data_IF_128312593467
#
_entry.id   IF_128312593467
#
_cell.length_a   1.000
_cell.length_b   1.000
_cell.length_c   1.000
_cell.angle_alpha   90.00
_cell.angle_beta   90.00
_cell.angle_gamma   90.00
#
_symmetry.space_group_name_H-M   'P 1'
#
loop_
_entity.id
_entity.type
_entity.pdbx_description
1 polymer ?
#
# COMPACT_ATOMS: atom_id res chain seq x y z
N UNK A 1 -9.22 9.74 -9.61
CA UNK A 1 -9.44 9.19 -8.00
C UNK A 1 -8.86 10.04 -7.24
N UNK A 2 -9.58 10.67 -5.70
CA UNK A 2 -8.64 11.46 -4.91
C UNK A 2 -9.08 10.76 -3.42
N UNK A 3 -7.97 11.10 -2.21
CA UNK A 3 -7.86 10.52 -0.99
C UNK A 3 -7.65 11.42 -0.40
N UNK A 4 -8.57 11.65 0.45
CA UNK A 4 -8.43 12.82 1.61
C UNK A 4 -8.43 11.46 3.30
N UNK A 5 -7.93 12.05 4.71
CA UNK A 5 -7.83 11.65 5.80
C UNK A 5 -8.13 12.86 6.87
N UNK A 6 -8.90 11.67 7.98
CA UNK A 6 -8.71 13.02 9.43
C UNK A 6 -8.30 12.30 10.46
N UNK A 7 -7.70 12.95 11.55
CA UNK A 7 -7.75 12.30 12.51
C UNK A 7 -8.62 12.66 13.99
N UNK A 8 -9.12 11.42 14.04
CA UNK A 8 -10.51 11.31 14.94
C UNK A 8 -10.02 10.75 16.43
N UNK A 9 -9.65 11.41 17.33
CA UNK A 9 -9.87 10.54 18.57
C UNK A 9 -8.33 9.26 18.92
N UNK A 10 -7.56 9.88 18.02
CA UNK A 10 -5.98 9.34 18.03
C UNK A 10 -6.35 8.11 16.71
N UNK A 11 -7.43 8.05 15.75
CA UNK A 11 -7.72 6.82 15.40
C UNK A 11 -7.47 7.66 13.80
N UNK A 12 -7.15 7.41 12.74
CA UNK A 12 -6.92 8.00 11.29
C UNK A 12 -7.88 7.30 10.24
N UNK A 13 -8.51 8.30 9.71
CA UNK A 13 -9.53 7.81 9.17
C UNK A 13 -9.60 7.86 7.61
N UNK A 14 -9.84 7.62 6.78
CA UNK A 14 -9.91 7.91 5.12
C UNK A 14 -11.14 8.28 4.57
N UNK A 15 -11.49 9.06 3.58
CA UNK A 15 -12.34 9.16 2.51
C UNK A 15 -11.86 8.95 1.24
N UNK A 16 -12.24 7.96 -0.11
CA UNK A 16 -11.84 8.14 -1.54
C UNK A 16 -12.99 8.36 -2.45
N UNK A 17 -12.93 8.89 -3.37
CA UNK A 17 -13.73 7.91 -4.15
C UNK A 17 -12.97 7.85 -6.13
N UNK A 18 -13.86 6.91 -6.19
CA UNK A 18 -12.97 6.43 -7.90
C UNK A 18 -14.92 6.26 -8.94
N UNK A 19 -14.35 6.49 -10.16
CA UNK A 19 -15.37 5.89 -10.91
C UNK A 19 -15.35 4.78 -11.31
N UNK A 20 -16.37 3.83 -11.72
CA UNK A 20 -16.43 2.63 -11.83
C UNK A 20 -16.64 2.17 -13.38
N UNK A 21 -16.47 0.90 -13.68
CA UNK A 21 -16.70 1.04 -15.42
C UNK A 21 -18.06 0.84 -15.92
N UNK A 22 -19.05 1.03 -14.80
CA UNK A 22 -20.25 0.95 -14.89
C UNK A 22 -20.59 2.74 -14.84
N UNK A 23 -19.91 3.40 -14.67
CA UNK A 23 -19.62 4.82 -14.71
C UNK A 23 -20.72 5.22 -13.45
N UNK A 24 -20.52 4.69 -12.38
CA UNK A 24 -20.72 4.68 -11.09
C UNK A 24 -19.40 5.57 -10.16
N UNK A 25 -20.09 6.63 -9.55
CA UNK A 25 -19.19 7.46 -8.62
C UNK A 25 -19.27 6.54 -7.36
N UNK A 26 -18.39 5.62 -6.97
CA UNK A 26 -18.05 5.02 -5.92
C UNK A 26 -17.21 6.08 -4.49
N UNK A 27 -17.88 6.21 -3.56
CA UNK A 27 -17.36 6.71 -2.32
C UNK A 27 -17.12 5.79 -1.52
N UNK A 28 -15.43 5.65 -0.80
CA UNK A 28 -15.30 4.69 0.07
C UNK A 28 -14.48 5.37 1.23
N UNK A 29 -15.51 5.10 2.73
CA UNK A 29 -15.18 6.03 3.98
C UNK A 29 -14.61 4.60 4.69
N UNK A 30 -13.66 4.77 5.74
CA UNK A 30 -13.80 3.70 6.72
C UNK A 30 -12.22 4.33 7.93
N UNK A 31 -12.31 3.68 8.79
CA UNK A 31 -11.27 3.73 9.88
C UNK A 31 -10.07 3.34 8.73
N UNK A 32 -8.99 3.66 9.23
CA UNK A 32 -7.70 3.39 8.08
C UNK A 32 -7.20 1.83 8.59
N UNK A 33 -6.88 0.65 8.25
CA UNK A 33 -6.92 -0.76 8.34
C UNK A 33 -7.74 -1.40 8.00
N UNK A 34 -9.11 -1.07 8.28
CA UNK A 34 -10.30 -1.46 8.02
C UNK A 34 -10.64 -1.50 6.79
N UNK A 35 -12.09 -2.56 6.51
CA UNK A 35 -12.62 -2.39 5.08
C UNK A 35 -13.30 -1.26 4.54
N UNK A 36 -13.75 -0.52 5.15
CA UNK A 36 -14.37 0.83 5.45
C UNK A 36 -16.15 0.92 4.87
N UNK A 37 -16.71 1.14 4.42
CA UNK A 37 -18.29 0.93 3.98
C UNK A 37 -17.96 2.00 2.48
N UNK A 38 -19.12 1.24 1.46
CA UNK A 38 -19.13 2.31 0.05
C UNK A 38 -20.79 2.69 0.41
N UNK A 39 -20.52 4.07 -0.98
CA UNK A 39 -21.76 4.89 -1.12
C UNK A 39 -21.76 4.79 -2.47
N UNK A 40 -22.54 4.61 -3.34
CA UNK A 40 -23.24 4.37 -4.78
C UNK A 40 -23.69 5.59 -5.39
N UNK A 41 -22.94 6.57 -5.96
CA UNK A 41 -24.07 7.51 -7.14
C UNK A 41 -23.74 7.41 -8.36
N UNK A 42 -24.64 7.63 -9.01
CA UNK A 42 -24.75 8.07 -10.50
C UNK A 42 -23.43 9.19 -10.85
N UNK A 43 -22.57 8.93 -11.54
CA UNK A 43 -21.89 10.08 -12.26
C UNK A 43 -22.18 10.96 -12.94
N UNK A 44 -23.75 10.59 -13.89
CA UNK A 44 -24.54 11.37 -14.06
C UNK A 44 -25.03 12.76 -13.60
N UNK A 45 -24.95 12.49 -12.08
CA UNK A 45 -25.45 13.79 -11.27
C UNK A 45 -24.77 14.96 -10.89
N UNK A 46 -23.36 14.19 -11.86
CA UNK A 46 -22.29 15.47 -11.87
C UNK A 46 -22.39 16.35 -13.47
N UNK A 47 -22.89 15.87 -14.40
CA UNK A 47 -22.90 16.10 -15.63
C UNK A 47 -21.94 15.26 -16.38
N UNK A 48 -21.02 14.60 -15.96
CA UNK A 48 -20.32 12.91 -16.26
C UNK A 48 -18.88 13.97 -16.09
N UNK A 49 -19.10 15.31 -14.96
CA UNK A 49 -17.77 16.30 -15.04
C UNK A 49 -17.36 15.51 -13.94
N UNK A 50 -15.52 15.35 -14.48
CA UNK A 50 -14.64 15.17 -12.87
C UNK A 50 -14.12 15.87 -11.90
N UNK A 51 -14.35 17.63 -12.06
CA UNK A 51 -14.27 18.79 -11.62
C UNK A 51 -15.61 18.67 -10.82
N UNK A 52 -16.64 18.70 -10.99
CA UNK A 52 -17.76 18.84 -10.31
C UNK A 52 -17.25 18.01 -9.17
N UNK A 53 -17.89 16.56 -9.48
CA UNK A 53 -17.11 14.99 -8.77
C UNK A 53 -16.08 15.89 -7.65
N UNK A 54 -15.43 15.87 -8.21
CA UNK A 54 -13.61 16.72 -7.30
C UNK A 54 -13.96 17.87 -6.46
N UNK A 55 -15.03 18.50 -6.88
CA UNK A 55 -15.41 19.85 -5.87
C UNK A 55 -16.72 19.40 -4.95
N UNK A 56 -17.83 18.48 -5.21
CA UNK A 56 -18.38 17.80 -4.38
C UNK A 56 -17.50 16.91 -3.23
N UNK A 57 -17.11 16.11 -4.07
CA UNK A 57 -16.22 15.66 -2.68
C UNK A 57 -15.75 16.02 -1.70
N UNK A 58 -14.66 17.51 -2.22
CA UNK A 58 -14.09 18.02 -1.76
C UNK A 58 -14.55 18.84 -0.52
N UNK A 59 -16.07 19.31 -0.93
CA UNK A 59 -16.15 20.19 -0.04
C UNK A 59 -17.10 19.46 1.19
N UNK A 60 -17.96 18.45 0.76
CA UNK A 60 -18.34 17.04 1.49
C UNK A 60 -17.29 16.80 3.09
N UNK A 61 -15.91 15.84 2.50
CA UNK A 61 -15.34 16.04 3.38
C UNK A 61 -14.23 16.95 4.21
N UNK A 62 -13.88 17.68 3.52
CA UNK A 62 -12.93 18.83 4.22
C UNK A 62 -13.89 19.64 5.32
N UNK A 63 -15.09 19.64 5.19
CA UNK A 63 -16.15 20.45 5.94
C UNK A 63 -16.23 19.30 7.53
N UNK A 64 -15.94 18.22 6.85
CA UNK A 64 -15.89 17.34 7.61
C UNK A 64 -14.63 17.35 8.94
N UNK A 65 -13.31 17.91 8.14
CA UNK A 65 -11.45 17.79 8.69
C UNK A 65 -10.78 17.04 7.83
N UNK A 66 -11.58 16.81 7.08
CA UNK A 66 -10.66 15.57 6.48
C UNK A 66 -9.65 16.42 5.39
N UNK A 67 -8.46 16.09 5.18
CA UNK A 67 -7.03 16.98 4.38
C UNK A 67 -6.39 15.71 3.64
N UNK A 68 -5.34 16.91 2.68
CA UNK A 68 -4.77 15.96 1.66
C UNK A 68 -3.78 15.56 3.33
N UNK A 69 -2.95 13.91 2.68
CA UNK A 69 -1.84 13.42 3.73
C UNK A 69 -0.68 13.89 3.15
N UNK A 70 -0.51 14.72 4.47
CA UNK A 70 1.27 15.42 4.30
C UNK A 70 1.77 14.50 4.05
N UNK A 71 3.26 14.23 2.58
CA UNK A 71 4.31 13.34 2.26
C UNK A 71 5.00 12.71 3.42
N UNK A 72 5.31 13.48 3.89
CA UNK A 72 6.32 13.79 5.12
C UNK A 72 5.66 12.42 6.50
N UNK A 73 4.36 12.34 6.60
CA UNK A 73 3.82 11.36 7.30
C UNK A 73 3.82 9.90 6.88
N UNK A 74 4.18 9.93 5.25
CA UNK A 74 3.60 8.45 4.94
C UNK A 74 5.34 8.08 4.65
N UNK A 75 5.33 6.47 4.99
CA UNK A 75 6.17 5.31 5.31
C UNK A 75 6.34 4.41 3.85
N UNK A 76 7.39 4.12 3.72
CA UNK A 76 7.99 3.62 2.65
C UNK A 76 8.30 1.69 3.59
N UNK A 77 7.31 1.04 2.73
CA UNK A 77 7.20 -0.26 3.25
C UNK A 77 8.03 -1.00 1.77
N UNK A 78 9.00 -2.14 2.27
CA UNK A 78 9.48 -3.18 1.22
C UNK A 78 9.35 -4.16 1.57
N UNK A 79 8.89 -5.37 0.96
CA UNK A 79 8.44 -7.06 0.86
C UNK A 79 9.47 -7.37 0.24
N UNK A 80 10.56 -8.40 0.73
CA UNK A 80 11.95 -8.87 0.34
C UNK A 80 11.35 -10.20 0.10
N UNK A 81 11.34 -10.64 -1.17
CA UNK A 81 11.81 -12.42 -1.41
C UNK A 81 13.38 -12.15 -2.09
N UNK A 82 13.48 -13.95 -1.52
CA UNK A 82 15.35 -14.50 -1.75
C UNK A 82 14.63 -14.67 -3.05
N UNK A 83 15.64 -14.66 -4.19
CA UNK A 83 15.77 -14.98 -5.37
C UNK A 83 17.16 -15.93 -5.59
N UNK A 84 17.06 -16.93 -6.30
CA UNK A 84 18.20 -17.84 -7.10
C UNK A 84 19.06 -17.31 -8.10
N UNK A 85 18.40 -16.16 -8.74
CA UNK A 85 19.68 -15.95 -10.17
C UNK A 85 19.14 -14.24 -9.98
N UNK A 86 19.52 -13.59 -11.00
CA UNK A 86 19.93 -12.01 -10.95
C UNK A 86 18.55 -11.83 -11.39
N UNK A 87 17.93 -12.08 -12.68
CA UNK A 87 16.79 -12.02 -13.54
C UNK A 87 15.65 -12.75 -13.12
N UNK A 88 15.68 -13.49 -11.51
CA UNK A 88 14.57 -14.42 -10.99
C UNK A 88 14.23 -15.47 -12.03
N UNK A 89 13.41 -16.55 -11.73
CA UNK A 89 12.60 -17.42 -12.47
C UNK A 89 11.05 -17.26 -12.53
N UNK A 90 10.26 -17.97 -13.46
CA UNK A 90 8.98 -17.65 -13.22
C UNK A 90 8.00 -17.79 -12.56
N UNK A 91 8.76 -18.82 -11.80
CA UNK A 91 8.03 -18.84 -10.16
C UNK A 91 8.11 -17.39 -9.49
N UNK A 92 9.26 -16.72 -9.84
CA UNK A 92 9.60 -15.56 -8.87
C UNK A 92 8.78 -14.28 -9.88
N UNK A 93 8.59 -14.32 -11.38
CA UNK A 93 7.61 -13.42 -11.87
C UNK A 93 6.45 -13.94 -11.46
N UNK A 94 5.84 -14.85 -11.49
CA UNK A 94 4.29 -15.34 -11.07
C UNK A 94 3.86 -14.42 -9.48
N UNK A 95 5.17 -15.30 -8.87
CA UNK A 95 5.37 -14.29 -7.04
C UNK A 95 5.07 -13.01 -7.18
N UNK A 96 5.52 -12.34 -7.89
CA UNK A 96 5.84 -10.82 -8.00
C UNK A 96 4.12 -10.33 -8.34
N UNK A 97 3.56 -10.52 -9.21
CA UNK A 97 2.63 -10.07 -9.95
C UNK A 97 1.42 -10.65 -8.81
N UNK A 98 1.28 -11.52 -8.61
CA UNK A 98 0.47 -11.98 -7.58
C UNK A 98 0.41 -11.26 -6.09
N UNK A 99 1.64 -11.31 -5.60
CA UNK A 99 1.90 -10.65 -4.32
C UNK A 99 1.56 -8.52 -4.54
N UNK A 100 1.78 -8.28 -5.68
CA UNK A 100 1.78 -7.02 -6.13
C UNK A 100 -0.20 -6.81 -6.49
N UNK A 101 -0.76 -7.42 -6.93
CA UNK A 101 -1.95 -6.84 -6.97
C UNK A 101 -2.58 -7.78 -5.55
N UNK A 102 -2.43 -8.10 -4.93
CA UNK A 102 -3.06 -8.83 -3.63
C UNK A 102 -2.81 -7.77 -2.58
N UNK A 103 -1.50 -7.33 -2.63
CA UNK A 103 -0.97 -6.11 -1.48
C UNK A 103 -2.08 -4.89 -2.08
N UNK A 104 -1.60 -4.56 -3.51
CA UNK A 104 -2.65 -3.55 -3.56
C UNK A 104 -4.07 -3.08 -3.27
N UNK A 105 -4.61 -4.10 -3.34
CA UNK A 105 -6.22 -4.39 -3.34
C UNK A 105 -6.01 -4.09 -1.49
N UNK A 106 -5.49 -5.10 -0.81
CA UNK A 106 -5.47 -5.38 0.45
C UNK A 106 -5.06 -4.00 1.04
N UNK A 107 -4.00 -3.26 0.97
CA UNK A 107 -4.05 -1.66 1.61
C UNK A 107 -4.65 -0.70 0.57
N UNK A 108 -5.19 -0.64 -0.49
CA UNK A 108 -5.91 0.06 -1.04
C UNK A 108 -7.69 0.09 -0.72
N UNK A 109 -8.21 -0.57 -0.57
CA UNK A 109 -9.65 -1.03 0.69
C UNK A 109 -9.36 -0.97 1.65
N UNK A 110 -8.01 -0.48 2.61
CA UNK A 110 -7.98 -0.57 4.16
C UNK A 110 -7.76 1.29 4.20
N UNK A 111 -7.68 1.92 3.01
CA UNK A 111 -7.17 3.66 3.27
C UNK A 111 -5.74 3.71 3.84
N UNK A 112 -4.86 2.18 3.91
CA UNK A 112 -3.77 2.28 4.34
C UNK A 112 -2.54 3.03 3.13
N UNK A 113 -2.88 2.38 2.08
CA UNK A 113 -1.64 2.45 0.53
C UNK A 113 -1.81 1.91 -0.28
N UNK A 114 -0.74 1.58 -0.96
CA UNK A 114 -0.69 1.23 -2.29
C UNK A 114 0.75 0.65 -2.49
N UNK A 115 0.71 -0.12 -3.60
CA UNK A 115 2.07 -0.84 -3.94
C UNK A 115 2.74 0.39 -5.58
N UNK A 116 4.00 0.89 -5.04
CA UNK A 116 4.60 1.72 -5.94
C UNK A 116 5.87 0.93 -6.75
N UNK A 117 5.29 -0.36 -7.36
CA UNK A 117 6.11 -0.81 -7.85
C UNK A 117 7.04 -1.85 -7.48
N UNK A 118 7.88 -2.46 -8.26
CA UNK A 118 9.15 -3.46 -7.56
C UNK A 118 10.68 -3.24 -7.99
N UNK A 119 11.97 -3.69 -7.64
CA UNK A 119 13.06 -4.78 -8.52
C UNK A 119 13.25 -5.92 -7.97
N UNK A 120 13.98 -6.57 -8.90
CA UNK A 120 14.39 -7.55 -9.20
C UNK A 120 15.99 -7.56 -9.23
N UNK A 121 16.90 -8.20 -8.63
CA UNK A 121 18.65 -7.73 -8.44
C UNK A 121 19.29 -8.19 -7.61
N UNK A 122 19.91 -8.03 -8.03
CA UNK A 122 21.48 -8.02 -6.47
C UNK A 122 21.35 -7.25 -5.04
N UNK A 123 21.19 -7.93 -4.18
CA UNK A 123 21.77 -7.06 -3.02
C UNK A 123 22.92 -6.05 -3.14
N UNK A 124 22.94 -4.90 -2.37
CA UNK A 124 23.93 -3.92 -2.33
C UNK A 124 25.21 -4.29 -1.60
N UNK A 125 25.36 -5.31 -0.77
CA UNK A 125 25.98 -5.59 0.21
C UNK A 125 26.38 -6.86 -0.56
N UNK A 126 26.22 -8.00 -1.12
CA UNK A 126 25.96 -9.41 -1.77
C UNK A 126 26.26 -9.42 -3.36
N UNK A 127 26.78 -9.75 -4.30
CA UNK A 127 26.91 -9.52 -5.34
C UNK A 127 26.45 -11.20 -6.14
N UNK A 128 25.75 -11.82 -5.15
CA UNK A 128 25.88 -13.60 -5.36
C UNK A 128 24.57 -13.73 -4.48
N UNK A 129 23.80 -12.48 -3.33
CA UNK A 129 22.51 -12.46 -3.56
C UNK A 129 21.25 -11.61 -4.33
N UNK A 130 20.42 -12.68 -4.73
CA UNK A 130 19.61 -11.96 -5.53
C UNK A 130 18.14 -12.13 -4.68
N UNK A 131 17.66 -10.22 -5.07
CA UNK A 131 16.18 -10.35 -4.27
C UNK A 131 15.33 -9.67 -4.96
N UNK A 132 13.79 -10.06 -5.04
CA UNK A 132 12.82 -9.14 -4.91
C UNK A 132 12.50 -8.28 -4.53
N UNK A 133 12.17 -6.88 -4.66
CA UNK A 133 11.72 -6.34 -3.49
C UNK A 133 10.27 -5.53 -4.22
N UNK A 134 9.32 -5.37 -3.29
CA UNK A 134 7.99 -4.96 -3.60
C UNK A 134 7.99 -3.98 -2.56
N UNK A 135 7.38 -2.84 -3.05
CA UNK A 135 7.77 -1.58 -2.61
C UNK A 135 6.48 -0.95 -2.47
N UNK A 136 5.89 -0.43 -0.75
CA UNK A 136 4.67 -0.41 -0.94
C UNK A 136 4.88 1.20 -0.45
N UNK A 137 3.77 2.21 -0.32
CA UNK A 137 4.02 3.30 0.33
C UNK A 137 2.40 3.66 1.09
N UNK A 138 2.51 3.43 2.61
CA UNK A 138 1.26 3.46 3.56
C UNK A 138 1.71 4.94 4.44
N UNK A 139 0.01 4.78 4.99
CA UNK A 139 -0.19 6.25 6.04
C UNK A 139 0.44 5.81 7.02
N UNK A 140 0.40 4.71 7.35
CA UNK A 140 0.55 4.19 9.10
C UNK A 140 1.66 2.63 8.49
N UNK A 141 2.98 2.66 9.72
CA UNK A 141 3.89 2.29 9.24
C UNK A 141 3.45 0.47 9.84
N UNK A 142 2.93 0.36 10.98
CA UNK A 142 2.64 -0.47 11.82
C UNK A 142 1.41 -1.63 10.99
N UNK A 143 0.19 -0.68 10.95
CA UNK A 143 -0.93 -1.50 10.54
C UNK A 143 -0.79 -1.57 9.21
N UNK A 144 0.07 -1.09 8.08
CA UNK A 144 0.33 -1.88 6.81
C UNK A 144 1.44 -2.51 6.64
N UNK A 145 2.69 -3.08 7.85
CA UNK A 145 3.25 -4.26 8.47
C UNK A 145 2.41 -5.53 8.41
N UNK A 146 1.42 -5.13 9.34
CA UNK A 146 0.20 -6.16 9.71
C UNK A 146 -0.55 -6.80 9.02
N UNK A 147 -1.03 -5.62 8.01
CA UNK A 147 -1.80 -6.02 6.62
C UNK A 147 -1.30 -6.94 5.50
N UNK A 148 -0.03 -6.38 5.27
CA UNK A 148 1.04 -6.82 4.12
C UNK A 148 1.20 -8.32 5.04
N UNK A 149 1.67 -9.00 6.09
CA UNK A 149 1.64 -10.45 7.03
C UNK A 149 0.34 -11.11 6.62
N UNK A 150 -0.91 -10.15 7.14
CA UNK A 150 -1.84 -11.13 6.42
C UNK A 150 -2.10 -11.46 5.40
N UNK A 151 -2.38 -11.12 4.83
CA UNK A 151 -2.47 -10.83 3.01
C UNK A 151 -1.50 -12.22 2.48
N UNK A 152 -0.33 -12.02 2.61
CA UNK A 152 0.67 -12.78 1.84
C UNK A 152 0.55 -13.99 2.71
N UNK A 153 -0.09 -14.31 4.23
CA UNK A 153 -0.53 -15.42 4.49
C UNK A 153 -1.92 -16.16 4.08
N UNK A 154 -2.43 -15.28 3.86
CA UNK A 154 -3.94 -15.52 3.41
C UNK A 154 -3.90 -16.37 1.87
N UNK A 155 -3.15 -15.32 1.45
CA UNK A 155 -2.86 -15.95 -0.17
C UNK A 155 -2.00 -16.70 -0.77
N UNK A 156 -0.92 -17.17 0.67
CA UNK A 156 -0.01 -18.09 0.60
C UNK A 156 1.23 -17.99 -0.20
N UNK A 157 1.33 -16.46 -0.07
CA UNK A 157 2.49 -15.74 -1.23
C UNK A 157 3.66 -15.98 -0.88
N UNK A 158 4.36 -16.55 0.02
CA UNK A 158 5.85 -17.28 0.33
C UNK A 158 6.12 -16.57 1.54
N UNK A 159 5.29 -16.61 2.59
CA UNK A 159 4.99 -15.43 3.85
C UNK A 159 6.11 -15.96 4.39
N UNK A 160 6.63 -17.28 4.49
CA UNK A 160 7.26 -17.55 5.63
C UNK A 160 8.93 -17.83 4.89
N UNK A 161 9.66 -17.08 4.15
CA UNK A 161 10.45 -16.94 3.33
C UNK A 161 10.67 -15.02 3.25
N UNK A 162 9.41 -14.21 3.83
CA UNK A 162 9.90 -12.45 3.32
C UNK A 162 10.44 -12.11 4.45
N UNK A 163 11.45 -10.84 4.00
CA UNK A 163 11.57 -9.87 4.96
C UNK A 163 10.43 -8.61 4.92
N UNK A 164 10.32 -7.83 5.85
CA UNK A 164 9.79 -6.47 5.16
C UNK A 164 10.59 -5.52 6.38
N UNK A 165 10.93 -4.19 5.77
CA UNK A 165 11.86 -3.45 6.05
C UNK A 165 10.93 -1.81 6.07
N UNK A 166 11.37 -1.08 6.53
CA UNK A 166 10.58 0.37 6.25
C UNK A 166 11.32 1.35 6.81
N UNK A 167 10.69 2.81 6.39
CA UNK A 167 11.92 3.92 6.29
C UNK A 167 10.53 5.24 6.37
N UNK A 168 10.79 6.11 6.74
CA UNK A 168 9.96 7.28 6.32
C UNK A 168 10.14 7.70 5.04
N UNK A 169 8.68 7.82 4.30
CA UNK A 169 8.95 8.37 2.95
C UNK A 169 9.68 9.60 2.22
N UNK A 170 9.85 10.66 3.17
CA UNK A 170 10.91 12.17 3.05
C UNK A 170 12.16 11.92 3.37
N UNK A 171 12.55 10.38 3.96
CA UNK A 171 13.61 10.10 4.56
C UNK A 171 14.71 9.39 3.43
N UNK A 172 15.88 9.69 2.92
CA UNK A 172 16.88 8.81 1.42
C UNK A 172 17.91 7.69 2.76
N UNK A 173 17.30 7.81 3.81
CA UNK A 173 18.45 6.78 4.55
C UNK A 173 18.03 5.01 4.78
N UNK A 174 18.84 4.18 5.12
CA UNK A 174 18.57 2.82 5.19
C UNK A 174 17.04 2.85 5.75
N UNK A 175 16.89 1.96 5.13
CA UNK A 175 15.30 0.98 5.23
C UNK A 175 15.43 0.16 6.76
N UNK A 176 14.93 0.15 7.45
CA UNK A 176 15.23 -0.72 8.70
C UNK A 176 14.42 -1.55 9.08
N UNK A 177 14.65 -2.97 9.24
CA UNK A 177 14.35 -4.11 9.44
C UNK A 177 13.37 -4.44 10.38
N UNK A 178 12.09 -4.38 9.88
CA UNK A 178 10.60 -4.88 11.34
C UNK A 178 10.52 -6.34 11.25
N UNK A 179 10.33 -7.30 9.93
CA UNK A 179 10.33 -8.24 10.29
C UNK A 179 10.92 -9.25 9.01
N UNK A 180 11.28 -10.60 10.00
CA UNK A 180 11.98 -11.73 9.21
C UNK A 180 11.20 -12.71 9.66
N UNK A 181 10.94 -13.27 8.35
CA UNK A 181 10.88 -15.01 8.54
C UNK A 181 11.38 -16.05 9.17
N UNK A 182 12.89 -15.82 8.40
CA UNK A 182 13.91 -16.17 9.52
C UNK A 182 13.93 -16.22 10.69
N UNK A 183 14.03 -17.24 12.16
CA UNK A 183 14.45 -16.32 13.31
C UNK A 183 16.34 -16.13 13.02
N UNK A 184 16.34 -15.29 13.83
CA UNK A 184 17.63 -14.25 14.21
C UNK A 184 18.32 -13.57 13.09
N UNK A 185 17.82 -13.13 12.02
CA UNK A 185 18.27 -12.87 10.90
C UNK A 185 17.58 -11.15 11.01
N UNK A 186 18.93 -10.56 11.63
CA UNK A 186 18.71 -9.02 11.52
C UNK A 186 18.92 -8.18 10.80
N UNK A 187 19.18 -8.44 9.53
CA UNK A 187 19.93 -8.04 8.29
C UNK A 187 18.84 -7.34 7.13
N UNK A 188 18.84 -6.21 6.69
CA UNK A 188 18.13 -5.80 5.40
C UNK A 188 19.06 -5.26 4.58
N UNK A 189 18.93 -6.20 3.38
CA UNK A 189 20.35 -4.82 2.58
C UNK A 189 18.81 -5.16 1.01
N UNK A 190 18.67 -4.09 0.73
CA UNK A 190 17.94 -3.59 -0.88
C UNK A 190 18.99 -4.62 -2.12
#
# INVERSE_FOLDING_TARGET
>A
MKKLYKFDKDELWYAEYWISDLKKVIIHTGKVGTKGTTEELDFSNFDQNDKKLDDFFQDRFRKMGFNEFHSDNLYWLVVQYKMKSLKGNTRDYWLRDKATDYLNDELGWKGLGHVDGFDMGKTITDSKKFVLNIFCVVVNEELGINAIKRCLKEYRLDYTQIKIASRKYSFDGQYKLKYSAKKNDQTFNI
#
